data_IF_918132175231
#
_entry.id   IF_918132175231
#
_cell.length_a   1.000
_cell.length_b   1.000
_cell.length_c   1.000
_cell.angle_alpha   90.00
_cell.angle_beta   90.00
_cell.angle_gamma   90.00
#
_symmetry.space_group_name_H-M   'P 1'
#
loop_
_entity.id
_entity.type
_entity.pdbx_description
1 polymer ?
#
# COMPACT_ATOMS: atom_id res chain seq x y z
N UNK A 1 17.73 -2.08 -10.87
CA UNK A 1 17.54 -2.91 -10.05
C UNK A 1 16.72 -3.65 -10.16
N UNK A 2 16.69 -4.91 -10.12
CA UNK A 2 15.49 -6.04 -9.74
C UNK A 2 15.29 -6.00 -8.40
N UNK A 3 13.85 -6.51 -7.93
CA UNK A 3 13.65 -6.17 -6.36
C UNK A 3 13.99 -7.12 -5.73
N UNK A 4 14.23 -8.38 -6.60
CA UNK A 4 15.01 -10.05 -5.69
C UNK A 4 16.54 -9.09 -5.58
N UNK A 5 17.22 -8.21 -6.18
CA UNK A 5 18.67 -7.83 -6.05
C UNK A 5 18.60 -6.87 -4.57
N UNK A 6 16.86 -5.95 -4.52
CA UNK A 6 17.17 -5.47 -3.42
C UNK A 6 16.95 -6.22 -2.19
N UNK A 7 16.10 -7.70 -1.98
CA UNK A 7 15.85 -8.31 -1.07
C UNK A 7 16.71 -9.45 -0.89
N UNK A 8 17.95 -10.05 -1.51
CA UNK A 8 19.13 -10.74 -2.18
C UNK A 8 20.40 -9.44 -1.27
N UNK A 9 20.42 -8.51 -1.30
CA UNK A 9 21.47 -7.58 -1.06
C UNK A 9 21.56 -7.57 0.68
N UNK A 10 22.78 -8.11 1.21
CA UNK A 10 22.47 -8.16 2.65
C UNK A 10 22.92 -6.84 3.12
N UNK A 11 23.40 -5.26 2.29
CA UNK A 11 23.86 -4.64 3.05
C UNK A 11 22.05 -3.39 3.16
N UNK A 12 20.75 -3.97 2.30
CA UNK A 12 19.49 -3.16 2.21
C UNK A 12 18.88 -4.61 3.34
N UNK A 13 18.96 -5.25 3.88
CA UNK A 13 18.31 -6.07 4.89
C UNK A 13 18.41 -5.40 6.23
N UNK A 14 17.52 -5.35 7.25
CA UNK A 14 17.11 -4.40 8.15
C UNK A 14 17.09 -3.43 8.54
N UNK A 15 17.18 -2.66 7.22
CA UNK A 15 17.29 -1.36 7.47
C UNK A 15 15.68 -0.68 8.19
N UNK A 16 16.24 0.36 9.04
CA UNK A 16 14.96 0.88 9.29
C UNK A 16 14.01 2.48 8.33
N UNK A 17 14.43 1.46 7.20
CA UNK A 17 13.47 1.96 5.91
C UNK A 17 12.95 1.71 5.37
N UNK A 18 11.18 2.16 4.90
CA UNK A 18 10.94 1.80 3.61
C UNK A 18 11.41 1.74 1.99
N UNK A 19 11.36 0.74 1.81
CA UNK A 19 12.51 0.85 0.26
C UNK A 19 10.99 0.41 -0.78
N UNK A 20 11.34 1.39 -2.04
CA UNK A 20 10.99 1.27 -3.12
C UNK A 20 12.31 1.42 -4.15
N UNK A 21 11.33 0.96 -5.17
CA UNK A 21 12.13 0.36 -6.77
C UNK A 21 11.03 1.97 -7.91
N UNK A 22 11.78 2.84 -8.33
CA UNK A 22 11.45 3.76 -9.37
C UNK A 22 11.54 2.29 -11.12
N UNK A 23 10.83 3.40 -12.11
CA UNK A 23 10.83 2.91 -13.43
C UNK A 23 12.65 2.76 -14.05
N UNK A 24 13.31 3.18 -13.03
CA UNK A 24 15.17 2.93 -13.61
C UNK A 24 15.48 1.86 -12.48
N UNK A 25 14.43 1.50 -11.35
CA UNK A 25 15.21 0.44 -10.61
C UNK A 25 16.32 1.16 -9.81
N UNK A 26 16.15 2.26 -9.56
CA UNK A 26 16.50 2.90 -8.79
C UNK A 26 15.92 3.13 -7.31
N UNK A 27 16.87 2.81 -5.78
CA UNK A 27 16.07 2.84 -4.80
C UNK A 27 15.58 4.00 -3.87
N UNK A 28 14.29 4.06 -3.52
CA UNK A 28 14.15 5.34 -3.13
C UNK A 28 13.79 4.66 -1.42
N UNK A 29 14.27 5.76 -0.57
CA UNK A 29 14.49 5.42 0.99
C UNK A 29 13.33 6.08 1.70
N UNK A 30 12.29 5.84 2.32
CA UNK A 30 12.19 6.69 3.87
C UNK A 30 11.82 5.90 4.76
N UNK A 31 12.71 7.20 5.82
CA UNK A 31 12.45 6.48 7.23
C UNK A 31 11.78 5.85 8.21
N UNK A 32 11.59 4.99 8.96
CA UNK A 32 10.46 4.84 9.73
C UNK A 32 10.51 5.93 10.67
N UNK A 33 9.33 6.27 11.46
CA UNK A 33 8.89 7.25 12.43
C UNK A 33 7.59 6.84 13.07
N UNK A 34 7.71 7.08 14.09
CA UNK A 34 6.91 6.53 15.63
C UNK A 34 5.43 7.17 14.65
N UNK A 35 5.23 8.14 14.77
CA UNK A 35 3.99 8.50 14.10
C UNK A 35 3.25 7.80 12.96
N UNK A 36 4.33 7.50 11.98
CA UNK A 36 3.84 6.96 11.04
C UNK A 36 3.53 5.28 11.12
N UNK A 37 4.32 4.54 11.79
CA UNK A 37 3.92 3.36 12.31
C UNK A 37 2.82 3.47 13.22
N UNK A 38 2.50 4.14 13.75
CA UNK A 38 1.02 4.51 14.71
C UNK A 38 -0.21 4.77 13.55
N UNK A 39 0.07 5.44 12.44
CA UNK A 39 -1.03 5.24 11.52
C UNK A 39 -1.16 4.56 10.76
N UNK A 40 -0.09 3.59 10.38
CA UNK A 40 -0.52 2.31 10.03
C UNK A 40 -1.08 1.36 11.04
N UNK A 41 -0.90 0.70 12.29
CA UNK A 41 -1.85 0.39 12.88
C UNK A 41 -2.90 0.90 13.54
N UNK A 42 -3.32 2.24 13.23
CA UNK A 42 -4.66 2.63 13.36
C UNK A 42 -5.79 2.17 11.82
N UNK A 43 -5.09 2.76 11.35
CA UNK A 43 -5.68 2.06 9.83
C UNK A 43 -5.85 1.04 9.47
N UNK A 44 -5.08 -0.12 9.68
CA UNK A 44 -5.52 -1.68 9.41
C UNK A 44 -6.59 -1.54 10.76
N UNK A 45 -6.32 -1.61 11.73
CA UNK A 45 -6.95 -1.66 13.34
C UNK A 45 -8.66 -1.19 12.98
N UNK A 46 -8.92 0.04 11.86
CA UNK A 46 -9.97 0.35 11.34
C UNK A 46 -10.64 -0.15 10.48
N UNK A 47 -10.09 -0.76 9.72
CA UNK A 47 -10.72 -1.91 8.89
C UNK A 47 -10.78 -2.96 9.28
N UNK A 48 -10.12 -3.83 9.44
CA UNK A 48 -10.28 -5.24 9.96
C UNK A 48 -11.69 -5.53 10.79
N UNK A 49 -12.16 -4.89 11.89
CA UNK A 49 -13.38 -4.74 12.03
C UNK A 49 -14.49 -5.42 11.46
N UNK A 50 -14.61 -4.32 10.57
CA UNK A 50 -15.18 -4.19 9.29
C UNK A 50 -15.51 -4.71 8.83
N UNK A 51 -14.51 -6.01 8.22
CA UNK A 51 -14.39 -7.28 7.36
C UNK A 51 -14.69 -8.78 8.35
N UNK A 52 -15.01 -8.26 9.64
CA UNK A 52 -15.91 -9.53 10.35
C UNK A 52 -14.91 -11.10 9.99
N UNK A 53 -13.98 -10.82 10.14
CA UNK A 53 -12.90 -11.95 10.47
C UNK A 53 -12.70 -12.43 8.97
N UNK A 54 -12.76 -12.24 7.78
CA UNK A 54 -12.02 -12.46 6.39
C UNK A 54 -11.08 -11.39 6.16
N UNK A 55 -9.95 -12.28 5.29
CA UNK A 55 -8.96 -11.85 4.84
C UNK A 55 -8.21 -11.03 6.02
N UNK A 56 -6.92 -10.33 5.49
CA UNK A 56 -5.85 -10.23 6.62
C UNK A 56 -5.52 -8.76 6.28
N UNK A 57 -5.24 -8.21 7.39
CA UNK A 57 -3.78 -6.48 6.93
C UNK A 57 -2.89 -7.19 6.93
N UNK A 58 -2.08 -6.80 5.72
CA UNK A 58 -0.51 -6.48 5.81
C UNK A 58 0.04 -4.92 5.77
N UNK A 59 1.15 -5.14 6.08
CA UNK A 59 2.00 -3.91 6.26
C UNK A 59 3.28 -4.09 4.99
N UNK A 60 3.53 -2.82 4.65
CA UNK A 60 4.90 -3.29 3.54
C UNK A 60 4.10 -3.76 2.58
N UNK A 61 3.03 -3.72 1.51
CA UNK A 61 2.75 -4.49 0.77
C UNK A 61 3.63 -4.31 -0.75
N UNK A 62 4.54 -5.07 -0.81
CA UNK A 62 4.85 -4.44 -1.90
C UNK A 62 4.26 -5.28 -3.51
N UNK A 63 4.30 -4.21 -4.60
CA UNK A 63 3.13 -4.82 -5.73
C UNK A 63 4.59 -4.34 -7.09
N UNK A 64 4.38 -4.60 -8.06
CA UNK A 64 5.27 -4.46 -8.86
C UNK A 64 4.23 -3.81 -10.49
N UNK A 65 4.98 -2.83 -10.42
CA UNK A 65 4.07 -1.74 -10.96
C UNK A 65 5.09 -1.68 -12.40
N UNK A 66 4.48 -0.59 -13.01
CA UNK A 66 4.88 -0.39 -14.48
C UNK A 66 6.23 1.01 -14.27
N UNK A 67 5.91 1.65 -13.08
CA UNK A 67 7.09 2.55 -12.64
C UNK A 67 7.55 2.07 -11.49
N UNK A 68 8.27 0.23 -11.57
CA UNK A 68 9.06 0.24 -10.74
C UNK A 68 8.16 -0.91 -9.64
N UNK A 69 8.78 -1.32 -8.33
CA UNK A 69 7.98 -1.49 -6.99
C UNK A 69 7.95 -1.05 -6.18
N UNK A 70 6.59 -0.75 -5.56
CA UNK A 70 5.64 0.30 -4.95
C UNK A 70 5.48 -0.64 -3.59
N UNK A 71 5.62 0.25 -2.75
CA UNK A 71 5.06 -0.61 -1.19
C UNK A 71 4.23 0.10 -0.58
N UNK A 72 2.63 -0.52 0.03
CA UNK A 72 1.89 0.09 0.10
C UNK A 72 1.96 0.04 2.05
N UNK A 73 1.66 1.15 2.76
CA UNK A 73 2.12 1.04 4.13
C UNK A 73 1.09 0.30 4.75
N UNK A 74 0.16 0.22 4.43
CA UNK A 74 -1.14 -1.13 4.95
C UNK A 74 -1.48 -1.65 3.73
N UNK A 75 -2.12 -2.93 3.63
CA UNK A 75 -3.17 -3.27 2.85
C UNK A 75 -4.33 -4.41 3.17
N UNK A 76 -5.06 -4.30 3.36
CA UNK A 76 -6.66 -5.37 3.53
C UNK A 76 -6.29 -6.09 2.25
N UNK A 77 -6.24 -7.47 2.12
CA UNK A 77 -6.53 -8.32 1.51
C UNK A 77 -7.21 -9.63 2.10
N UNK A 78 -8.25 -10.16 0.75
CA UNK A 78 -9.14 -11.31 1.09
C UNK A 78 -8.84 -12.51 1.03
N UNK A 79 -9.43 -13.24 1.65
CA UNK A 79 -9.16 -14.51 1.88
C UNK A 79 -8.82 -15.42 0.28
N UNK A 80 -9.73 -14.81 -0.54
CA UNK A 80 -9.75 -15.34 -1.83
C UNK A 80 -7.96 -14.42 -2.53
N UNK A 81 -8.05 -13.42 -2.52
CA UNK A 81 -6.84 -13.09 -2.36
C UNK A 81 -5.42 -14.05 -2.33
N UNK A 82 -5.48 -14.20 -1.10
CA UNK A 82 -4.33 -15.06 -0.44
C UNK A 82 -4.04 -16.30 -1.25
N UNK A 83 -5.41 -16.84 -1.55
CA UNK A 83 -5.75 -18.11 -2.10
C UNK A 83 -5.32 -18.40 -3.24
N UNK A 84 -5.23 -16.64 -4.07
CA UNK A 84 -4.65 -16.79 -5.59
C UNK A 84 -3.31 -16.81 -5.72
N UNK A 85 -2.72 -16.00 -4.85
CA UNK A 85 -1.65 -15.34 -4.99
C UNK A 85 -0.83 -15.87 -4.04
N UNK A 86 -0.78 -16.23 -2.37
CA UNK A 86 -0.13 -16.92 -1.40
C UNK A 86 0.48 -15.40 -0.74
N UNK A 87 1.83 -15.73 -0.58
CA UNK A 87 2.28 -14.30 -0.25
C UNK A 87 3.66 -14.16 -1.49
N UNK A 88 3.34 -14.19 -2.59
CA UNK A 88 4.43 -13.45 -3.89
C UNK A 88 5.19 -12.35 -3.53
N UNK A 89 6.38 -11.73 -3.77
CA UNK A 89 6.96 -11.27 -3.17
C UNK A 89 7.82 -10.29 -4.65
N UNK A 90 7.59 -9.33 -5.28
CA UNK A 90 6.50 -8.51 -4.99
C UNK A 90 5.22 -8.90 -5.38
N UNK A 91 3.64 -8.63 -5.30
CA UNK A 91 2.97 -9.35 -5.87
C UNK A 91 2.85 -8.53 -7.22
N UNK A 92 2.25 -9.53 -8.19
CA UNK A 92 2.03 -9.17 -9.64
C UNK A 92 0.98 -8.36 -9.73
N UNK A 93 -0.39 -8.40 -8.52
CA UNK A 93 -1.44 -7.52 -8.59
C UNK A 93 -1.30 -7.02 -6.94
N UNK A 94 -2.35 -5.80 -7.30
CA UNK A 94 -2.77 -5.01 -5.86
C UNK A 94 -3.97 -6.37 -5.47
N UNK A 95 -3.91 -5.72 -4.10
CA UNK A 95 -5.00 -6.30 -3.62
C UNK A 95 -6.13 -5.03 -3.15
N UNK A 96 -7.66 -5.37 -2.61
CA UNK A 96 -8.87 -4.59 -2.56
C UNK A 96 -8.53 -3.18 -1.87
N UNK A 97 -7.93 -3.45 -0.74
CA UNK A 97 -7.45 -2.20 -0.17
C UNK A 97 -5.91 -1.87 -0.26
N UNK A 98 -5.09 -0.87 -0.60
CA UNK A 98 -3.80 -0.39 -0.74
C UNK A 98 -4.31 1.12 -0.13
N UNK A 99 -2.74 1.15 1.33
CA UNK A 99 -2.89 2.65 1.50
C UNK A 99 -1.52 3.22 2.09
N UNK A 100 -1.75 4.35 1.68
CA UNK A 100 -0.43 5.09 1.74
C UNK A 100 -0.54 6.26 2.55
N UNK A 101 0.34 6.28 3.60
CA UNK A 101 0.17 7.41 4.50
C UNK A 101 1.07 8.36 4.05
N UNK A 102 0.67 9.63 4.01
CA UNK A 102 1.37 11.20 3.07
C UNK A 102 1.70 11.97 4.00
N UNK A 103 3.01 12.46 3.80
CA UNK A 103 3.17 13.69 4.69
C UNK A 103 3.11 14.76 3.45
N UNK A 104 2.61 16.09 4.51
CA UNK A 104 2.58 17.29 3.94
C UNK A 104 3.84 17.51 3.08
N UNK A 105 5.10 17.10 3.22
CA UNK A 105 6.00 17.32 2.04
C UNK A 105 6.02 16.31 1.02
N UNK A 106 5.38 15.42 0.86
CA UNK A 106 5.16 14.47 -0.67
C UNK A 106 4.52 15.09 -1.64
N UNK A 107 5.46 15.19 -2.50
CA UNK A 107 5.01 16.04 -3.45
C UNK A 107 3.27 15.80 -4.26
N UNK A 108 2.91 16.35 -4.54
CA UNK A 108 0.77 16.10 -5.21
C UNK A 108 1.40 14.80 -6.40
N UNK A 109 2.37 15.08 -7.06
CA UNK A 109 2.32 14.02 -7.88
C UNK A 109 3.25 12.95 -7.87
N UNK A 110 3.35 12.58 -6.41
CA UNK A 110 3.72 11.50 -6.45
C UNK A 110 2.82 10.91 -5.74
N UNK A 111 1.72 11.70 -5.42
CA UNK A 111 0.73 10.39 -4.65
C UNK A 111 -0.68 10.60 -5.82
N UNK A 112 -0.31 11.33 -6.64
CA UNK A 112 -0.98 11.17 -7.66
C UNK A 112 -0.63 10.01 -8.27
N UNK A 113 0.21 9.85 -8.90
CA UNK A 113 1.38 8.40 -9.60
C UNK A 113 0.96 7.33 -8.58
N UNK A 114 1.13 7.04 -7.40
CA UNK A 114 0.64 6.08 -6.59
C UNK A 114 -0.94 5.91 -6.52
N UNK A 115 -1.45 6.53 -6.54
CA UNK A 115 -3.09 6.10 -6.84
C UNK A 115 -3.55 5.72 -8.49
N UNK A 116 -2.21 6.09 -9.52
CA UNK A 116 -2.84 5.50 -10.72
C UNK A 116 -2.55 4.38 -10.59
N UNK A 117 -0.88 3.82 -10.42
CA UNK A 117 -0.18 2.45 -10.29
C UNK A 117 -0.84 1.37 -9.22
N UNK A 118 -1.36 1.80 -8.34
CA UNK A 118 -2.16 0.87 -7.49
C UNK A 118 -3.34 0.29 -8.33
N UNK A 119 -4.12 1.58 -8.81
CA UNK A 119 -5.44 1.11 -9.34
C UNK A 119 -5.22 0.33 -11.02
N UNK A 120 -4.78 0.89 -11.44
CA UNK A 120 -3.75 0.00 -12.57
C UNK A 120 -3.29 -1.72 -12.67
N UNK A 121 -3.11 -1.51 -10.99
CA UNK A 121 -2.67 -3.10 -10.66
C UNK A 121 -4.06 -3.75 -10.18
N UNK A 122 -4.86 -3.06 -10.45
CA UNK A 122 -6.57 -3.86 -9.97
C UNK A 122 -6.93 -3.57 -8.81
N UNK A 123 -5.94 -2.40 -7.68
CA UNK A 123 -6.85 -2.08 -6.52
C UNK A 123 -8.36 -1.48 -6.58
N UNK A 124 -9.04 -2.27 -5.94
CA UNK A 124 -10.39 -1.73 -5.82
C UNK A 124 -10.44 -0.49 -5.09
N UNK A 125 -9.83 0.03 -3.92
CA UNK A 125 -9.32 1.33 -3.57
C UNK A 125 -7.84 1.18 -3.52
N UNK A 126 -7.51 2.89 -3.57
CA UNK A 126 -6.35 3.29 -2.71
C UNK A 126 -6.49 3.98 -1.54
N UNK A 127 -6.43 4.14 -0.52
CA UNK A 127 -6.14 5.30 0.26
C UNK A 127 -5.32 6.02 0.71
N UNK A 128 -5.44 7.61 0.93
CA UNK A 128 -4.28 8.64 1.26
C UNK A 128 -4.52 8.74 2.35
N UNK A 129 -3.98 8.73 3.50
CA UNK A 129 -3.85 9.05 5.09
C UNK A 129 -3.05 10.12 5.12
N UNK A 130 -3.17 11.33 5.67
CA UNK A 130 -2.62 12.45 6.26
C UNK A 130 -2.26 11.91 7.71
N UNK A 131 -0.95 12.77 7.61
CA UNK A 131 -0.35 12.74 9.17
C UNK A 131 -1.52 13.28 10.37
N UNK A 132 -2.37 13.92 10.16
CA UNK A 132 -3.57 14.00 11.45
C UNK A 132 -4.40 12.86 11.24
N UNK A 133 -4.45 12.27 10.49
CA UNK A 133 -4.79 10.81 10.44
C UNK A 133 -6.58 10.98 9.52
N UNK A 134 -6.66 12.05 8.27
CA UNK A 134 -8.01 12.25 7.57
C UNK A 134 -7.65 11.20 6.40
N UNK A 135 -8.45 10.31 5.94
CA UNK A 135 -8.80 9.84 4.64
C UNK A 135 -9.30 10.38 3.89
N UNK A 136 -8.39 10.29 2.74
CA UNK A 136 -9.30 10.27 1.25
C UNK A 136 -9.28 8.92 0.68
N UNK A 137 -10.10 8.61 -0.25
CA UNK A 137 -10.55 7.20 -0.73
C UNK A 137 -10.64 7.43 -2.26
N UNK A 138 -10.16 6.66 -3.40
CA UNK A 138 -9.76 6.49 -4.50
C UNK A 138 -10.39 5.38 -5.41
N UNK A 139 -11.03 5.31 -6.04
CA UNK A 139 -10.98 4.05 -7.28
C UNK A 139 -10.58 4.67 -8.65
N UNK A 140 -11.23 3.41 -9.48
CA UNK A 140 -10.65 3.85 -10.86
C UNK A 140 -12.25 4.94 -11.02
N UNK A 141 -13.03 5.06 -10.53
CA UNK A 141 -13.61 6.10 -10.92
C UNK A 141 -13.67 7.62 -10.07
N UNK A 142 -12.25 7.86 -9.75
CA UNK A 142 -11.48 9.28 -9.14
C UNK A 142 -11.66 8.89 -7.40
N UNK A 143 -11.98 10.00 -6.81
CA UNK A 143 -12.29 10.32 -5.40
C UNK A 143 -13.70 9.80 -5.12
N UNK A 144 -14.01 9.35 -4.09
CA UNK A 144 -15.16 8.86 -3.02
C UNK A 144 -15.17 9.41 -2.00
N UNK A 145 -16.39 10.09 -1.42
CA UNK A 145 -17.32 10.61 -0.45
C UNK A 145 -16.78 9.57 0.90
N UNK A 146 -16.74 8.15 0.37
CA UNK A 146 -16.48 7.24 1.63
C UNK A 146 -15.98 5.78 0.67
N UNK A 147 -15.33 4.85 1.51
CA UNK A 147 -15.13 3.78 1.44
C UNK A 147 -16.28 3.01 0.97
N UNK A 148 -16.50 2.14 -0.29
CA UNK A 148 -17.29 1.05 -0.71
C UNK A 148 -16.84 -0.24 0.21
N UNK A 149 -15.22 -0.63 0.31
CA UNK A 149 -15.25 -1.76 0.62
C UNK A 149 -15.41 -1.97 1.71
N UNK A 150 -15.54 -0.93 2.81
CA UNK A 150 -15.93 -1.00 4.16
C UNK A 150 -17.13 -0.97 4.18
N UNK A 151 -18.21 -0.61 3.23
CA UNK A 151 -19.74 -1.27 3.56
C UNK A 151 -20.50 -2.42 3.07
N UNK A 152 -19.93 -3.89 4.06
CA UNK A 152 -19.73 -5.30 3.32
C UNK A 152 -21.99 -5.61 3.89
N UNK A 153 -22.46 -4.93 4.21
CA UNK A 153 -23.68 -5.18 3.99
C UNK A 153 -24.34 -4.53 2.82
N UNK A 154 -23.79 -4.38 1.60
CA UNK A 154 -23.97 -4.80 0.48
C UNK A 154 -23.65 -5.93 -0.97
#
# INVERSE_FOLDING_TARGET
MEWAAVINNPLLKNLPFKIELNKWGQILMSPASNSHGNLQYKTGSRIEPEKRGKGEIITEFSVQTSQGVKVADVAWVSDEFIEKYDFETPYSCAPEICVEIVSPSNPKEEIEEKIELYLAKEAREIWIVSDDGNTRYYSYKGELSQSVELDIDK
#
